data_IF_308993938755
#
_entry.id   IF_308993938755
#
_cell.length_a   1.000
_cell.length_b   1.000
_cell.length_c   1.000
_cell.angle_alpha   90.00
_cell.angle_beta   90.00
_cell.angle_gamma   90.00
#
_symmetry.space_group_name_H-M   'P 1'
#
loop_
_entity.id
_entity.type
_entity.pdbx_description
1 polymer ?
#
# COMPACT_ATOMS: atom_id res chain seq x y z
N UNK A 1 2.08 -2.33 -14.45
CA UNK A 1 3.17 -1.66 -12.91
C UNK A 1 3.88 -3.68 -12.77
N UNK A 2 4.97 -3.32 -12.92
CA UNK A 2 5.64 -5.41 -12.85
C UNK A 2 5.24 -6.31 -12.44
N UNK A 3 4.99 -6.31 -10.98
CA UNK A 3 4.01 -7.24 -9.72
C UNK A 3 2.71 -7.38 -10.54
N UNK A 4 2.07 -6.50 -10.73
CA UNK A 4 0.96 -6.76 -11.18
C UNK A 4 0.42 -7.14 -12.46
N UNK A 5 1.39 -6.76 -13.61
CA UNK A 5 1.26 -7.34 -15.03
C UNK A 5 1.76 -8.66 -15.06
N UNK A 6 2.30 -9.08 -13.81
CA UNK A 6 3.20 -10.21 -13.43
C UNK A 6 2.17 -11.40 -13.04
N UNK A 7 1.57 -10.63 -11.66
CA UNK A 7 0.03 -11.39 -10.95
C UNK A 7 -1.06 -11.59 -11.94
N UNK A 8 -1.32 -10.72 -13.03
CA UNK A 8 -2.31 -10.95 -13.96
C UNK A 8 -2.31 -11.92 -14.81
N UNK A 9 -0.61 -11.98 -15.50
CA UNK A 9 0.02 -12.98 -16.35
C UNK A 9 -0.10 -14.27 -15.58
N UNK A 10 -0.46 -14.52 -14.55
CA UNK A 10 -0.12 -15.80 -13.91
C UNK A 10 -2.05 -15.77 -13.10
N UNK A 11 -2.43 -15.45 -13.94
CA UNK A 11 -4.13 -15.67 -13.68
C UNK A 11 -4.68 -14.86 -12.12
N UNK A 12 -4.16 -14.40 -11.63
CA UNK A 12 -4.74 -13.34 -10.74
C UNK A 12 -5.61 -12.38 -10.97
N UNK A 13 -7.03 -11.98 -10.56
CA UNK A 13 -7.38 -10.89 -10.99
C UNK A 13 -6.82 -9.59 -9.76
N UNK A 14 -6.32 -7.99 -10.80
CA UNK A 14 -5.80 -7.12 -10.23
C UNK A 14 -6.13 -6.03 -10.66
N UNK A 15 -6.71 -4.92 -9.61
CA UNK A 15 -7.52 -4.11 -9.32
C UNK A 15 -6.06 -2.75 -9.46
N UNK A 16 -6.10 -1.98 -10.46
CA UNK A 16 -5.48 -0.82 -10.22
C UNK A 16 -6.07 0.46 -9.94
N UNK A 17 -5.37 1.05 -9.16
CA UNK A 17 -6.40 2.75 -8.57
C UNK A 17 -5.01 3.67 -8.91
N UNK A 18 -5.59 4.52 -9.50
CA UNK A 18 -4.41 5.60 -9.60
C UNK A 18 -4.55 7.27 -9.11
N UNK A 19 -4.58 7.03 -7.69
CA UNK A 19 -4.99 8.22 -6.66
C UNK A 19 -4.95 9.46 -7.50
N UNK A 20 -3.48 9.97 -7.82
CA UNK A 20 -3.62 11.26 -8.73
C UNK A 20 -4.31 11.61 -9.30
N UNK A 21 -5.67 10.75 -9.51
CA UNK A 21 -6.71 10.99 -10.99
C UNK A 21 -8.06 11.16 -9.87
N UNK A 22 -8.26 10.19 -8.82
CA UNK A 22 -9.17 10.17 -8.33
C UNK A 22 -9.75 11.77 -7.23
N UNK A 23 -11.20 11.63 -7.39
CA UNK A 23 -11.55 12.59 -6.07
C UNK A 23 -12.14 12.82 -5.07
N UNK A 24 -10.98 12.55 -3.93
CA UNK A 24 -11.15 12.00 -2.55
C UNK A 24 -10.53 13.42 -1.49
N UNK A 25 -11.07 12.86 -0.43
CA UNK A 25 -10.27 13.89 0.52
C UNK A 25 -9.63 12.51 1.67
N UNK A 26 -8.94 13.52 2.47
CA UNK A 26 -7.91 12.27 3.74
C UNK A 26 -9.25 12.38 4.99
N UNK A 27 -8.79 12.14 5.78
CA UNK A 27 -8.97 11.29 7.03
C UNK A 27 -9.60 12.94 7.69
N UNK A 28 -10.55 13.10 8.12
CA UNK A 28 -11.14 13.93 8.55
C UNK A 28 -10.88 14.26 10.35
N UNK A 29 -10.54 13.00 10.98
CA UNK A 29 -10.65 12.63 12.50
C UNK A 29 -11.74 12.61 12.82
N UNK A 30 -12.69 12.64 12.23
CA UNK A 30 -14.18 12.42 12.96
C UNK A 30 -14.82 11.14 13.51
N UNK A 31 -14.25 10.27 13.83
CA UNK A 31 -14.37 9.36 14.97
C UNK A 31 -15.77 8.34 14.02
N UNK A 32 -15.96 8.92 13.01
CA UNK A 32 -17.46 7.93 12.89
C UNK A 32 -17.64 6.46 12.63
N UNK A 33 -16.22 6.34 12.21
CA UNK A 33 -15.97 4.98 11.97
C UNK A 33 -15.71 3.96 13.01
N UNK A 34 -15.11 4.61 14.09
CA UNK A 34 -15.36 3.83 16.04
C UNK A 34 -16.87 4.13 16.23
N UNK A 35 -17.51 4.73 15.97
CA UNK A 35 -18.47 5.20 16.93
C UNK A 35 -19.77 4.91 16.38
N UNK A 36 -20.11 4.67 14.64
CA UNK A 36 -21.24 4.74 14.32
C UNK A 36 -21.89 3.65 13.38
N UNK A 37 -19.94 2.81 12.57
CA UNK A 37 -20.21 1.78 11.99
C UNK A 37 -18.56 1.72 11.46
N UNK A 38 -18.54 0.38 10.94
CA UNK A 38 -17.02 -0.15 10.92
C UNK A 38 -16.96 0.28 9.55
N UNK A 39 -17.28 1.17 8.85
CA UNK A 39 -16.29 1.64 7.77
C UNK A 39 -16.29 3.42 7.74
N UNK A 40 -15.42 3.64 6.71
CA UNK A 40 -15.29 5.25 6.50
C UNK A 40 -16.51 5.71 5.70
N UNK A 41 -17.24 6.96 6.68
CA UNK A 41 -18.36 7.60 6.59
C UNK A 41 -18.07 8.42 5.32
N UNK A 42 -17.08 9.16 4.63
CA UNK A 42 -17.42 9.71 3.83
C UNK A 42 -16.85 8.63 2.43
N UNK A 43 -17.91 9.16 1.18
CA UNK A 43 -18.51 8.84 0.53
C UNK A 43 -17.55 9.28 -1.03
N UNK A 44 -16.60 9.39 -1.52
CA UNK A 44 -15.83 9.38 -2.29
C UNK A 44 -15.05 8.41 -3.15
N UNK A 45 -14.45 8.70 -4.23
CA UNK A 45 -13.61 7.73 -4.30
C UNK A 45 -13.26 6.67 -4.16
N UNK A 46 -12.70 6.73 -3.04
CA UNK A 46 -11.57 6.08 -2.07
C UNK A 46 -12.81 4.46 -1.47
N UNK A 47 -13.92 4.66 -1.35
CA UNK A 47 -14.93 4.11 -0.98
C UNK A 47 -14.64 2.70 -1.88
N UNK A 48 -15.01 2.50 -3.26
CA UNK A 48 -14.19 1.50 -3.91
C UNK A 48 -13.28 0.82 -3.76
N UNK A 49 -12.11 1.66 -3.39
CA UNK A 49 -10.90 1.31 -3.27
C UNK A 49 -10.55 0.52 -1.26
N UNK A 50 -11.59 1.15 -0.78
CA UNK A 50 -11.10 0.78 0.45
C UNK A 50 -12.10 -0.43 0.46
N UNK A 51 -13.32 -1.09 0.03
CA UNK A 51 -13.84 -1.98 -0.42
C UNK A 51 -12.41 -3.50 -0.96
N UNK A 52 -12.39 -2.59 -2.13
CA UNK A 52 -11.61 -4.08 -2.73
C UNK A 52 -10.18 -3.91 -1.74
N UNK A 53 -9.85 -3.30 -0.93
CA UNK A 53 -9.14 -4.26 -0.44
C UNK A 53 -9.86 -4.61 0.69
N UNK A 54 -10.42 -4.58 1.28
CA UNK A 54 -11.03 -5.47 2.24
C UNK A 54 -11.41 -7.50 1.36
N UNK A 55 -11.26 -7.20 0.28
CA UNK A 55 -11.26 -8.42 -0.43
C UNK A 55 -10.24 -8.91 -0.84
N UNK A 56 -9.34 -8.25 -1.43
CA UNK A 56 -7.95 -8.70 -1.87
C UNK A 56 -7.43 -9.78 -1.03
N UNK A 57 -6.61 -10.60 -1.57
CA UNK A 57 -5.52 -11.03 -1.03
C UNK A 57 -3.94 -10.57 -0.71
N UNK A 58 -3.82 -9.91 -1.64
CA UNK A 58 -2.64 -8.67 -1.71
C UNK A 58 -2.94 -7.23 -1.72
N UNK A 59 -2.38 -6.57 -0.83
CA UNK A 59 -2.53 -4.86 -0.76
C UNK A 59 -1.28 -4.52 -1.56
N UNK A 60 -0.99 -3.79 -2.42
CA UNK A 60 0.17 -3.06 -3.62
C UNK A 60 0.07 -1.66 -3.40
N UNK A 61 1.02 -1.08 -2.68
CA UNK A 61 0.86 0.42 -2.63
C UNK A 61 2.49 0.86 -3.08
N UNK A 62 2.16 1.55 -4.04
CA UNK A 62 3.13 2.03 -5.05
C UNK A 62 3.50 4.04 -4.59
N UNK A 63 4.20 3.85 -4.67
CA UNK A 63 4.98 5.74 -4.44
C UNK A 63 6.19 6.04 -4.77
N UNK A 64 6.17 6.99 -5.41
CA UNK A 64 7.64 7.87 -5.05
C UNK A 64 7.94 8.26 -3.94
N UNK A 65 8.97 8.46 -3.35
CA UNK A 65 9.46 9.35 -2.55
C UNK A 65 9.27 10.65 -2.38
N UNK A 66 8.68 11.63 -1.98
CA UNK A 66 8.59 12.82 -2.55
C UNK A 66 8.68 13.64 -0.74
N UNK A 67 9.64 14.61 -0.47
CA UNK A 67 9.87 15.68 0.41
C UNK A 67 10.22 14.95 1.75
N UNK A 68 10.69 13.56 1.71
CA UNK A 68 11.10 12.61 2.77
C UNK A 68 9.79 11.40 2.92
N UNK A 69 8.83 11.66 2.31
CA UNK A 69 7.47 10.91 2.46
C UNK A 69 7.43 10.14 1.45
N UNK A 70 6.28 9.67 1.70
CA UNK A 70 5.13 8.89 0.31
C UNK A 70 4.58 10.31 0.21
N UNK A 71 3.84 10.09 -1.17
CA UNK A 71 3.10 11.11 -2.18
C UNK A 71 2.30 11.67 -1.28
N UNK A 72 1.33 12.88 -1.48
CA UNK A 72 0.57 13.22 0.10
C UNK A 72 -0.63 12.39 -0.58
N UNK A 73 -1.24 12.01 -1.64
CA UNK A 73 -2.26 11.23 -2.05
C UNK A 73 -2.21 9.88 -1.89
N UNK A 74 -1.30 9.10 -1.58
CA UNK A 74 -0.71 8.19 -1.08
C UNK A 74 -0.71 8.37 0.61
N UNK A 75 -0.56 9.05 0.88
CA UNK A 75 -0.80 9.38 2.80
C UNK A 75 -1.93 9.55 2.78
N UNK A 76 -2.91 10.54 2.00
CA UNK A 76 -3.99 10.53 2.52
C UNK A 76 -5.07 9.51 2.13
N UNK A 77 -4.91 8.33 1.46
CA UNK A 77 -5.54 7.28 1.59
C UNK A 77 -4.78 6.54 2.46
N UNK A 78 -4.11 6.03 3.30
CA UNK A 78 -3.47 5.35 4.32
C UNK A 78 -3.74 6.55 5.81
N UNK A 79 -4.09 7.46 5.74
CA UNK A 79 -5.06 7.80 6.48
C UNK A 79 -6.54 7.56 6.94
N UNK A 80 -7.10 7.25 5.54
CA UNK A 80 -8.41 6.68 5.44
C UNK A 80 -8.60 5.57 6.00
N UNK A 81 -7.54 4.61 5.92
CA UNK A 81 -7.54 2.49 5.94
C UNK A 81 -7.43 3.17 7.61
N UNK A 82 -7.51 3.95 8.62
CA UNK A 82 -7.34 4.47 10.23
C UNK A 82 -8.92 3.52 10.61
N UNK A 83 -10.13 3.76 8.80
CA UNK A 83 -11.58 3.00 9.10
C UNK A 83 -11.25 1.30 9.41
N UNK A 84 -9.69 0.28 9.05
CA UNK A 84 -10.22 -0.72 9.19
C UNK A 84 -9.66 -0.90 10.92
N UNK A 85 -9.13 -0.07 11.75
CA UNK A 85 -8.81 -0.05 12.92
C UNK A 85 -10.34 -0.68 13.66
N UNK A 86 -10.77 -1.38 14.64
CA UNK A 86 -11.61 -1.36 15.70
C UNK A 86 -11.39 -0.29 16.80
N UNK A 87 -12.61 0.01 17.04
CA UNK A 87 -12.42 0.67 18.77
C UNK A 87 -11.59 0.30 19.39
N UNK A 88 -11.15 1.01 20.14
CA UNK A 88 -10.01 0.38 21.41
C UNK A 88 -8.80 -0.50 20.90
N UNK A 89 -8.74 -0.43 19.90
CA UNK A 89 -7.54 -1.54 18.70
C UNK A 89 -6.02 -1.77 19.20
N UNK A 90 -5.55 -0.83 20.70
CA UNK A 90 -4.39 -0.89 21.46
C UNK A 90 -4.25 -1.91 22.44
N UNK A 91 -5.41 -2.33 23.04
CA UNK A 91 -6.20 -3.44 24.17
C UNK A 91 -6.66 -4.68 23.22
N UNK A 92 -6.65 -4.53 22.01
CA UNK A 92 -7.35 -6.04 21.42
C UNK A 92 -6.39 -6.91 21.03
N UNK A 93 -6.56 -8.17 20.67
CA UNK A 93 -5.85 -9.29 19.96
C UNK A 93 -6.40 -9.16 18.94
N UNK A 94 -7.24 -8.81 18.17
CA UNK A 94 -7.66 -8.70 16.93
C UNK A 94 -8.30 -6.86 16.64
N UNK A 95 -6.84 -5.90 16.55
CA UNK A 95 -7.21 -4.83 15.98
C UNK A 95 -8.11 -3.92 15.05
N UNK A 96 -7.70 -5.35 13.78
CA UNK A 96 -8.17 -4.87 12.42
C UNK A 96 -9.10 -5.68 11.92
N UNK A 97 -9.88 -4.90 11.08
CA UNK A 97 -11.34 -5.68 10.78
C UNK A 97 -11.15 -6.25 9.35
N UNK A 98 -9.98 -6.28 8.73
CA UNK A 98 -9.27 -6.92 7.25
C UNK A 98 -9.15 -8.20 8.04
N UNK A 99 -9.31 -8.86 6.99
CA UNK A 99 -9.31 -10.70 6.94
C UNK A 99 -8.08 -10.82 7.50
N UNK A 100 -7.80 -12.23 8.09
CA UNK A 100 -6.20 -12.91 8.37
C UNK A 100 -5.16 -13.08 6.94
N UNK A 101 -4.28 -13.66 6.40
CA UNK A 101 -4.20 -13.92 5.72
C UNK A 101 -3.26 -13.18 4.53
N UNK A 102 -3.39 -12.00 4.06
CA UNK A 102 -3.50 -11.23 3.49
C UNK A 102 -2.05 -10.27 3.26
N UNK A 103 -1.58 -10.35 2.20
CA UNK A 103 -0.01 -10.09 2.20
C UNK A 103 0.31 -8.52 1.65
N UNK A 104 1.26 -7.45 2.03
CA UNK A 104 1.37 -6.41 1.93
C UNK A 104 2.90 -6.22 1.01
N UNK A 105 2.64 -5.69 -0.17
CA UNK A 105 4.01 -4.87 -1.20
C UNK A 105 4.06 -3.79 -0.77
N UNK A 106 5.08 -3.00 -0.53
CA UNK A 106 5.52 -1.57 -0.57
C UNK A 106 6.38 -1.39 -1.77
N UNK A 107 5.95 -0.29 -2.80
CA UNK A 107 7.18 -0.01 -3.64
C UNK A 107 7.39 1.11 -3.50
N UNK A 108 9.00 1.37 -3.49
CA UNK A 108 8.98 3.18 -3.27
C UNK A 108 10.13 3.16 -4.33
N UNK A 109 10.27 4.20 -4.79
CA UNK A 109 11.20 4.93 -6.17
C UNK A 109 11.46 6.42 -5.52
N UNK A 110 13.22 6.55 -5.57
CA UNK A 110 13.02 8.04 -4.89
C UNK A 110 15.16 7.92 -5.61
N UNK A 111 14.95 9.79 -6.31
CA UNK A 111 16.30 9.96 -6.93
C UNK A 111 17.43 9.58 -5.61
N UNK A 112 17.20 10.07 -4.36
CA UNK A 112 18.13 9.85 -3.70
C UNK A 112 18.92 8.69 -3.49
N UNK A 113 20.21 8.68 -3.02
CA UNK A 113 20.78 7.41 -2.09
C UNK A 113 19.79 6.56 -1.49
N UNK A 114 20.61 5.11 -2.09
CA UNK A 114 19.61 3.71 -1.04
C UNK A 114 19.89 4.55 1.30
N UNK A 115 21.26 5.45 1.15
CA UNK A 115 20.84 5.58 2.39
C UNK A 115 20.28 6.60 3.07
N UNK A 116 19.67 7.07 2.12
CA UNK A 116 18.97 8.05 2.39
C UNK A 116 17.05 7.62 2.39
N UNK A 117 16.80 8.60 3.49
CA UNK A 117 14.80 8.42 3.50
C UNK A 117 15.38 6.68 3.85
N UNK A 118 15.52 6.09 5.12
CA UNK A 118 15.60 4.65 5.36
C UNK A 118 14.23 4.80 6.16
N UNK A 119 14.03 5.72 7.16
CA UNK A 119 12.63 5.19 7.99
C UNK A 119 11.03 5.34 7.12
N UNK A 120 11.43 5.70 6.03
CA UNK A 120 10.11 6.49 4.68
C UNK A 120 9.41 4.55 4.40
N UNK A 121 10.70 3.10 4.49
CA UNK A 121 9.92 1.90 3.98
C UNK A 121 9.21 1.59 5.92
N UNK A 122 10.11 1.90 6.94
CA UNK A 122 10.33 1.22 7.89
C UNK A 122 8.86 1.37 8.81
N UNK A 123 8.94 2.99 8.18
CA UNK A 123 7.03 3.86 8.86
C UNK A 123 6.04 2.81 8.22
N UNK A 124 6.17 2.50 7.33
CA UNK A 124 4.87 1.68 6.39
C UNK A 124 4.84 0.02 6.19
N UNK A 125 6.08 -0.43 6.54
CA UNK A 125 5.82 -2.01 7.30
C UNK A 125 5.49 -2.05 8.64
N UNK A 126 5.83 -0.27 9.66
CA UNK A 126 5.17 -0.91 11.08
C UNK A 126 3.73 -1.04 10.69
N UNK A 127 2.70 0.33 9.91
CA UNK A 127 1.66 0.21 9.32
C UNK A 127 1.33 -0.53 8.65
N UNK A 128 1.70 -1.97 8.06
CA UNK A 128 1.15 -3.27 7.36
C UNK A 128 1.38 -4.22 8.37
N UNK A 129 2.38 -3.79 9.01
CA UNK A 129 1.88 -4.74 10.40
C UNK A 129 0.66 -4.47 11.34
N UNK A 130 0.55 -3.40 11.61
CA UNK A 130 -0.52 -3.26 12.64
C UNK A 130 -1.67 -3.57 12.07
N UNK A 131 -1.77 -3.76 10.84
CA UNK A 131 -3.21 -4.27 9.56
C UNK A 131 -2.86 -5.57 9.56
N UNK A 132 -2.33 -6.18 10.08
CA UNK A 132 -1.91 -7.51 10.27
C UNK A 132 -1.61 -8.42 8.85
N UNK A 133 -0.97 -7.84 8.21
CA UNK A 133 -0.08 -7.73 6.59
C UNK A 133 1.17 -8.05 7.38
N UNK A 134 1.18 -9.53 8.03
CA UNK A 134 2.68 -10.13 8.27
C UNK A 134 3.62 -10.94 7.39
N UNK A 135 2.84 -11.17 6.34
CA UNK A 135 4.21 -11.49 4.85
C UNK A 135 3.69 -9.72 3.98
N UNK A 136 4.56 -9.60 4.40
CA UNK A 136 5.19 -8.18 3.83
C UNK A 136 6.45 -8.01 3.50
N UNK A 137 6.38 -7.20 2.06
CA UNK A 137 8.01 -7.01 1.32
C UNK A 137 8.33 -5.42 0.96
N UNK A 138 8.82 -5.10 0.73
CA UNK A 138 9.26 -3.63 0.31
C UNK A 138 10.17 -3.85 -0.66
N UNK A 139 10.02 -3.53 -1.62
CA UNK A 139 10.95 -2.89 -2.74
C UNK A 139 11.73 -1.68 -2.58
N UNK A 140 12.54 -1.01 -3.08
CA UNK A 140 12.95 0.24 -2.84
C UNK A 140 13.66 0.34 -3.86
N UNK A 141 13.43 1.12 -5.01
CA UNK A 141 14.60 1.56 -6.44
C UNK A 141 14.54 3.05 -5.43
N UNK A 142 16.32 2.87 -5.56
CA UNK A 142 16.62 4.13 -5.12
C UNK A 142 18.26 4.64 -6.06
N UNK A 143 18.19 5.38 -6.33
CA UNK A 143 19.19 6.89 -7.29
C UNK A 143 18.11 6.61 -8.87
N UNK A 144 16.80 6.18 -8.76
CA UNK A 144 15.90 6.61 -9.99
C UNK A 144 15.49 7.76 -10.04
N UNK A 145 16.26 8.64 -10.90
CA UNK A 145 15.93 9.73 -11.09
C UNK A 145 14.91 9.50 -12.96
N UNK A 146 14.62 10.82 -12.96
CA UNK A 146 13.98 11.33 -14.86
C UNK A 146 14.52 10.62 -15.76
N UNK A 147 15.72 10.56 -15.72
CA UNK A 147 16.76 9.89 -16.88
C UNK A 147 17.15 8.69 -16.66
N UNK A 148 16.85 7.77 -15.61
CA UNK A 148 17.12 6.56 -14.99
C UNK A 148 16.52 5.27 -16.16
N UNK A 149 17.20 4.98 -16.72
CA UNK A 149 16.87 3.87 -18.06
C UNK A 149 16.16 2.47 -17.80
N UNK A 150 15.50 1.68 -18.74
CA UNK A 150 15.30 0.14 -18.17
C UNK A 150 16.04 -0.85 -17.26
N UNK A 151 17.87 -0.30 -17.82
CA UNK A 151 18.40 -1.09 -17.32
C UNK A 151 18.49 -0.62 -15.62
N UNK A 152 18.90 0.33 -15.52
CA UNK A 152 18.56 0.70 -13.93
C UNK A 152 17.37 0.44 -13.39
N UNK A 153 16.25 0.40 -13.90
CA UNK A 153 15.06 -0.60 -13.23
C UNK A 153 14.78 -1.81 -13.07
N UNK A 154 15.66 -2.62 -14.15
CA UNK A 154 15.55 -3.84 -14.06
C UNK A 154 15.83 -4.65 -13.04
N UNK A 155 16.43 -4.31 -12.01
CA UNK A 155 16.89 -5.26 -10.67
C UNK A 155 15.07 -5.09 -10.01
N UNK A 156 14.64 -4.11 -10.17
CA UNK A 156 13.47 -3.80 -9.20
C UNK A 156 12.02 -4.74 -9.79
N UNK A 157 12.10 -4.36 -10.74
CA UNK A 157 11.23 -4.48 -11.87
C UNK A 157 11.43 -6.59 -11.94
N UNK A 158 12.89 -7.63 -12.03
CA UNK A 158 12.74 -8.84 -12.00
C UNK A 158 12.09 -8.91 -10.20
N UNK A 159 12.88 -8.55 -9.38
CA UNK A 159 12.46 -8.69 -7.64
C UNK A 159 10.90 -8.42 -7.77
N UNK A 160 10.15 -7.52 -8.30
CA UNK A 160 8.88 -7.31 -8.22
C UNK A 160 7.94 -8.16 -8.86
N UNK A 161 8.72 -9.11 -10.36
CA UNK A 161 7.92 -10.34 -11.15
C UNK A 161 8.33 -11.51 -9.82
N UNK A 162 9.71 -11.74 -9.59
CA UNK A 162 9.69 -12.65 -8.65
C UNK A 162 8.55 -13.07 -7.38
N UNK A 163 8.39 -11.65 -6.82
CA UNK A 163 7.72 -11.99 -5.65
C UNK A 163 6.44 -12.04 -5.78
N UNK A 164 5.54 -11.80 -7.45
CA UNK A 164 4.74 -11.93 -8.16
C UNK A 164 4.35 -13.67 -8.71
N UNK A 165 5.43 -14.26 -8.83
CA UNK A 165 5.38 -15.77 -9.30
C UNK A 165 5.59 -16.41 -7.75
N UNK A 166 5.84 -15.97 -6.42
CA UNK A 166 5.80 -16.60 -5.18
C UNK A 166 4.45 -16.25 -4.72
N UNK A 167 3.64 -15.35 -4.89
CA UNK A 167 2.63 -15.00 -4.16
C UNK A 167 1.27 -15.28 -5.13
N UNK A 168 1.37 -15.37 -6.00
CA UNK A 168 0.34 -15.71 -7.26
C UNK A 168 0.47 -16.99 -7.92
N UNK A 169 2.00 -17.33 -7.83
CA UNK A 169 2.14 -18.69 -9.17
C UNK A 169 1.07 -19.56 -7.97
N UNK A 170 0.86 -20.50 -8.68
CA UNK A 170 0.10 -21.75 -8.03
C UNK A 170 1.00 -23.17 -8.64
#
# INVERSE_FOLDING_TARGET
MAFGDKAESLGAEVKTYHLNGMNFKGCQGCYACKTKQDSCILKDDLTEVLEAIHEADVLVMASPVYFWDISGQLKSFVDRTYSYLRPDFFNRPDPCRLPEGKKGLLILTQGAEEREHRDVPQKYEHFMEHYGLHDRKTIRGAGIHESATAEDRAPYVQEAEALAREWCGR
#
